data_IF_948403975368
#
_entry.id   IF_948403975368
#
_cell.length_a   1.000
_cell.length_b   1.000
_cell.length_c   1.000
_cell.angle_alpha   90.00
_cell.angle_beta   90.00
_cell.angle_gamma   90.00
#
_symmetry.space_group_name_H-M   'P 1'
#
loop_
_entity.id
_entity.type
_entity.pdbx_description
1 polymer ?
#
# COMPACT_ATOMS: atom_id res chain seq x y z
N UNK A 1 2.75 6.17 -6.86
CA UNK A 1 3.00 6.57 -7.81
C UNK A 1 1.66 7.47 -8.14
N UNK A 2 1.92 8.81 -8.27
CA UNK A 2 0.28 9.38 -8.53
C UNK A 2 -0.05 9.35 -10.16
N UNK A 3 -1.42 9.72 -10.68
CA UNK A 3 -1.40 10.06 -12.07
C UNK A 3 -0.59 11.02 -12.92
N UNK A 4 -0.02 12.37 -12.05
CA UNK A 4 1.13 12.96 -12.45
C UNK A 4 2.38 12.74 -12.51
N UNK A 5 2.70 11.57 -11.78
CA UNK A 5 4.13 10.42 -11.87
C UNK A 5 4.72 11.24 -10.54
N UNK A 6 4.59 11.81 -9.54
CA UNK A 6 4.75 12.16 -8.60
C UNK A 6 5.40 10.86 -7.72
N UNK A 7 6.29 10.55 -6.94
CA UNK A 7 6.50 9.50 -5.83
C UNK A 7 6.28 9.94 -4.30
N UNK A 8 5.11 9.69 -3.86
CA UNK A 8 4.99 9.84 -2.22
C UNK A 8 5.27 8.34 -1.75
N UNK A 9 6.58 8.92 -0.59
CA UNK A 9 6.89 7.84 0.24
C UNK A 9 6.44 7.19 1.39
N UNK A 10 6.48 6.33 2.34
CA UNK A 10 6.40 5.98 3.08
C UNK A 10 7.48 4.78 3.77
N UNK A 11 7.57 4.98 5.39
CA UNK A 11 8.14 4.00 5.99
C UNK A 11 7.09 3.71 7.71
N UNK A 12 7.58 2.58 7.94
CA UNK A 12 6.85 2.23 9.24
C UNK A 12 7.44 3.07 10.20
N UNK A 13 6.00 3.36 11.25
CA UNK A 13 6.74 3.82 12.28
C UNK A 13 6.03 3.12 13.65
N UNK A 14 6.71 2.91 14.44
CA UNK A 14 6.36 1.96 15.47
C UNK A 14 6.54 2.80 16.69
N UNK A 15 5.39 1.79 17.85
CA UNK A 15 5.34 2.84 19.14
C UNK A 15 5.52 1.70 20.13
N UNK A 16 5.61 2.19 21.17
CA UNK A 16 5.39 0.95 22.77
C UNK A 16 4.06 0.40 22.75
N UNK A 17 3.65 1.10 22.50
CA UNK A 17 2.16 0.67 22.32
C UNK A 17 1.48 0.34 21.01
N UNK A 18 1.76 -1.05 20.39
CA UNK A 18 2.02 -1.89 19.44
C UNK A 18 0.68 -1.56 18.53
N UNK A 19 -0.59 -0.99 18.91
CA UNK A 19 -1.88 -0.59 18.35
C UNK A 19 -1.66 0.48 18.01
N UNK A 20 -1.07 1.30 18.33
CA UNK A 20 -0.26 2.59 17.26
C UNK A 20 0.49 2.79 16.16
N UNK A 21 0.98 1.68 16.12
CA UNK A 21 1.97 1.32 14.95
C UNK A 21 1.69 1.57 13.63
N UNK A 22 2.07 2.43 13.02
CA UNK A 22 1.53 2.33 11.16
C UNK A 22 2.48 1.50 10.31
N UNK A 23 2.19 0.95 9.11
CA UNK A 23 2.99 0.61 8.56
C UNK A 23 3.24 1.68 7.27
N UNK A 24 4.18 1.11 6.50
CA UNK A 24 4.70 2.02 5.41
C UNK A 24 4.09 2.61 4.20
N UNK A 25 2.72 1.78 4.23
CA UNK A 25 1.53 1.83 2.85
C UNK A 25 0.42 2.55 3.52
N UNK A 26 0.49 2.72 5.28
CA UNK A 26 -0.38 3.38 5.33
C UNK A 26 0.08 4.76 5.41
N UNK A 27 1.51 5.24 6.18
CA UNK A 27 2.06 6.70 6.28
C UNK A 27 1.98 7.14 4.54
N UNK A 28 2.58 6.09 3.34
CA UNK A 28 2.79 6.83 1.92
C UNK A 28 1.14 7.41 1.86
N UNK A 29 0.20 6.32 1.84
CA UNK A 29 -1.28 6.92 1.65
C UNK A 29 -1.18 7.87 2.35
N UNK A 30 -1.70 7.84 3.68
CA UNK A 30 -2.29 9.09 4.05
C UNK A 30 -1.55 10.56 4.04
N UNK A 31 -0.40 10.16 3.60
CA UNK A 31 0.40 11.74 3.28
C UNK A 31 -0.02 12.01 1.72
N UNK A 32 -0.34 11.40 1.06
CA UNK A 32 -0.74 11.63 -0.60
C UNK A 32 -2.00 12.50 -0.44
N UNK A 33 -3.09 11.74 0.65
CA UNK A 33 -4.47 11.73 0.24
C UNK A 33 -4.48 13.18 1.34
N UNK A 34 -3.62 13.56 2.37
CA UNK A 34 -3.63 14.89 2.85
C UNK A 34 -2.59 16.09 2.25
N UNK A 35 -2.10 15.44 0.60
CA UNK A 35 -1.54 16.23 0.15
C UNK A 35 -2.38 16.68 -1.27
N UNK A 36 -3.48 16.03 -1.26
CA UNK A 36 -4.53 16.30 -2.27
C UNK A 36 -4.51 15.26 -3.26
N UNK A 37 -3.66 14.34 -3.61
CA UNK A 37 -3.86 13.32 -4.57
C UNK A 37 -4.86 12.09 -3.92
N UNK A 38 -5.96 11.34 -5.53
CA UNK A 38 -7.01 10.64 -5.12
C UNK A 38 -6.24 9.67 -5.99
N UNK A 39 -5.73 9.96 -6.94
CA UNK A 39 -5.81 9.17 -8.40
C UNK A 39 -4.31 9.00 -8.10
N UNK A 40 -3.92 6.78 -8.45
CA UNK A 40 -2.84 6.33 -8.13
C UNK A 40 -2.60 5.98 -9.41
N UNK A 41 -1.13 5.06 -9.84
CA UNK A 41 -1.14 4.11 -11.08
C UNK A 41 -0.56 3.08 -10.44
N UNK A 42 0.32 3.26 -9.51
CA UNK A 42 1.40 2.22 -9.11
C UNK A 42 1.46 2.11 -7.14
N UNK A 43 1.82 1.22 -6.99
CA UNK A 43 2.14 0.93 -5.36
C UNK A 43 3.46 0.09 -5.61
N UNK A 44 4.77 0.18 -4.39
CA UNK A 44 5.80 -0.44 -4.58
C UNK A 44 6.10 -0.33 -3.29
N UNK A 45 5.87 -1.90 -2.20
CA UNK A 45 6.38 -2.47 -1.10
C UNK A 45 7.73 -2.75 -1.06
N UNK A 46 8.60 -2.73 -0.54
CA UNK A 46 9.71 -3.02 -0.14
C UNK A 46 9.59 -3.38 1.10
N UNK A 47 10.68 -4.84 1.57
CA UNK A 47 10.63 -5.33 2.62
C UNK A 47 11.93 -6.36 2.25
N UNK A 48 12.30 -6.91 3.64
CA UNK A 48 13.24 -8.32 3.36
C UNK A 48 12.14 -9.29 2.78
N UNK A 49 12.46 -10.16 1.78
CA UNK A 49 11.64 -11.44 1.42
C UNK A 49 10.36 -11.38 0.48
N UNK A 50 10.29 -9.42 0.21
CA UNK A 50 9.07 -9.33 -0.32
C UNK A 50 7.58 -9.57 0.00
N UNK A 51 7.48 -8.93 1.33
CA UNK A 51 6.59 -9.32 2.10
C UNK A 51 5.10 -8.57 1.59
N UNK A 52 3.96 -9.43 1.56
CA UNK A 52 2.48 -8.49 1.40
C UNK A 52 2.20 -8.00 2.04
N UNK A 53 1.20 -6.83 1.89
CA UNK A 53 0.73 -6.06 2.98
C UNK A 53 0.09 -6.64 4.32
N UNK A 54 0.20 -6.25 5.42
CA UNK A 54 -1.42 -6.83 6.32
C UNK A 54 -2.45 -6.05 5.77
N UNK A 55 -3.69 -7.10 6.86
CA UNK A 55 -4.77 -6.79 6.65
C UNK A 55 -5.49 -5.31 6.56
N UNK A 56 -5.03 -4.43 7.93
CA UNK A 56 -5.20 -3.01 7.42
C UNK A 56 -4.94 -2.18 6.16
N UNK A 57 -3.71 -2.74 5.54
CA UNK A 57 -3.03 -2.13 4.89
C UNK A 57 -4.13 -2.35 3.44
N UNK A 58 -4.21 -3.49 3.63
CA UNK A 58 -4.98 -4.52 2.30
C UNK A 58 -6.43 -3.67 2.32
N UNK A 59 -7.44 -3.23 3.04
CA UNK A 59 -8.20 -2.50 3.44
C UNK A 59 -8.24 -1.22 3.03
N UNK A 60 -7.27 -0.41 3.08
CA UNK A 60 -6.79 1.18 2.49
C UNK A 60 -6.53 1.26 1.56
N UNK A 61 -5.71 0.20 0.66
CA UNK A 61 -5.70 0.02 -0.79
C UNK A 61 -6.61 -0.37 -1.53
N UNK A 62 -7.82 -1.03 -1.20
CA UNK A 62 -9.13 -1.24 -1.50
C UNK A 62 -9.83 -0.14 -1.74
N UNK A 63 -9.85 0.71 -0.67
CA UNK A 63 -10.64 1.45 -0.71
C UNK A 63 -10.41 2.88 -1.63
N UNK A 64 -8.55 3.25 -1.35
CA UNK A 64 -8.25 4.36 -1.86
C UNK A 64 -7.35 4.05 -3.78
N UNK A 65 -7.26 2.97 -4.11
CA UNK A 65 -5.87 2.24 -4.85
C UNK A 65 -6.44 1.01 -5.51
N UNK A 66 -7.99 0.65 -6.06
CA UNK A 66 -7.84 -0.25 -6.32
C UNK A 66 -7.73 -0.96 -7.32
N UNK A 67 -7.53 -0.03 -8.50
CA UNK A 67 -7.13 -0.32 -10.14
C UNK A 67 -5.56 -0.70 -10.09
N UNK A 68 -4.97 -0.39 -9.08
CA UNK A 68 -3.48 -0.07 -9.01
C UNK A 68 -2.43 -1.40 -9.14
N UNK A 69 -1.47 -1.64 -9.34
CA UNK A 69 -0.79 -2.41 -9.45
C UNK A 69 0.17 -2.11 -8.08
N UNK A 70 0.04 -3.45 -7.54
CA UNK A 70 1.16 -3.63 -6.30
C UNK A 70 2.30 -4.11 -6.69
N UNK A 71 3.32 -3.59 -6.51
CA UNK A 71 4.78 -4.58 -6.79
C UNK A 71 5.57 -4.78 -5.23
N UNK A 72 5.25 -5.75 -5.03
CA UNK A 72 6.28 -6.49 -3.69
C UNK A 72 7.47 -6.77 -3.82
N UNK A 73 8.59 -6.14 -3.38
CA UNK A 73 10.20 -5.78 -3.63
C UNK A 73 10.92 -6.32 -2.44
N UNK A 74 11.66 -7.60 -2.64
CA UNK A 74 12.65 -7.96 -1.78
C UNK A 74 13.88 -7.19 -1.93
N UNK A 75 13.91 -6.57 -0.64
CA UNK A 75 15.36 -5.33 -0.75
C UNK A 75 16.21 -5.85 -0.87
N UNK A 76 16.47 -7.49 -0.60
CA UNK A 76 17.98 -8.37 -0.81
C UNK A 76 17.95 -8.48 -2.23
N UNK A 77 16.99 -8.18 -3.23
CA UNK A 77 16.92 -8.83 -4.61
C UNK A 77 15.78 -7.99 -5.62
N UNK A 78 16.18 -6.61 -5.04
CA UNK A 78 15.21 -5.38 -6.01
C UNK A 78 15.09 -5.67 -7.30
N UNK A 79 15.45 -6.11 -7.98
CA UNK A 79 15.64 -6.28 -9.52
C UNK A 79 14.48 -7.45 -9.73
N UNK A 80 13.91 -8.20 -9.06
CA UNK A 80 12.75 -9.24 -9.53
C UNK A 80 11.65 -8.93 -8.62
N UNK A 81 11.05 -7.93 -8.88
CA UNK A 81 9.78 -7.53 -8.01
C UNK A 81 8.62 -8.27 -7.98
N UNK A 82 7.50 -8.81 -7.56
CA UNK A 82 6.47 -9.64 -7.72
C UNK A 82 5.51 -8.50 -8.10
N UNK A 83 4.64 -8.80 -9.19
CA UNK A 83 3.90 -8.17 -9.25
C UNK A 83 1.99 -8.81 -8.78
N UNK A 84 1.38 -8.14 -8.47
CA UNK A 84 0.24 -8.42 -8.02
C UNK A 84 -0.97 -7.23 -8.04
N UNK A 85 -1.77 -7.75 -7.23
CA UNK A 85 -3.58 -6.63 -7.34
C UNK A 85 -3.99 -6.91 -5.75
N UNK A 86 -4.42 -5.83 -5.59
CA UNK A 86 -5.10 -5.65 -4.05
C UNK A 86 -6.26 -7.36 -4.29
N UNK A 87 -7.12 -7.15 -5.60
CA UNK A 87 -8.36 -8.56 -5.53
C UNK A 87 -7.86 -9.61 -5.39
N UNK A 88 -6.42 -10.17 -5.61
CA UNK A 88 -5.62 -11.50 -5.18
C UNK A 88 -5.47 -11.29 -3.78
N UNK A 89 -5.14 -10.46 -2.68
CA UNK A 89 -4.26 -9.99 -1.56
C UNK A 89 -5.70 -9.94 -0.76
N UNK A 90 -6.72 -10.14 -0.95
CA UNK A 90 -7.95 -9.05 -0.41
C UNK A 90 -9.10 -9.61 -0.98
N UNK A 91 -9.51 -10.54 -1.44
CA UNK A 91 -11.10 -11.38 -2.21
C UNK A 91 -12.08 -10.93 -1.84
N UNK A 92 -13.19 -10.88 -2.22
CA UNK A 92 -14.65 -10.35 -1.67
C UNK A 92 -14.75 -9.30 -0.42
N UNK A 93 -13.59 -8.18 -0.60
CA UNK A 93 -13.27 -6.91 0.33
C UNK A 93 -14.72 -6.57 0.58
N UNK A 94 -14.42 -5.92 2.03
CA UNK A 94 -15.79 -5.43 2.41
C UNK A 94 -15.68 -3.70 2.25
N UNK A 95 -16.31 -2.86 1.10
CA UNK A 95 -16.75 -1.85 0.44
C UNK A 95 -17.42 -0.82 0.68
N UNK A 96 -17.41 0.30 0.53
CA UNK A 96 -18.77 0.74 0.79
C UNK A 96 -19.99 0.69 -0.13
N UNK A 97 -19.89 -0.47 -0.83
CA UNK A 97 -21.38 -1.19 -1.48
C UNK A 97 -22.00 -2.16 -0.69
N UNK A 98 -21.33 -1.96 0.76
CA UNK A 98 -22.00 -3.18 1.45
C UNK A 98 -22.65 -2.18 2.56
N UNK A 99 -22.57 -1.46 2.77
CA UNK A 99 -23.13 -0.01 3.62
C UNK A 99 -24.76 0.74 3.03
#
# INVERSE_FOLDING_TARGET
MTDEGEIISGANVESASYGLSCCAERVALFKALTDGHHIFQALAIASPGGAAPCGACRQLIVEYTKDTEILLIDSNSPENPKSTRISELLPDAFTGEDL
#
